data_IF_503816993726
#
_entry.id   IF_503816993726
#
_cell.length_a   1.000
_cell.length_b   1.000
_cell.length_c   1.000
_cell.angle_alpha   90.00
_cell.angle_beta   90.00
_cell.angle_gamma   90.00
#
_symmetry.space_group_name_H-M   'P 1'
#
loop_
_entity.id
_entity.type
_entity.pdbx_description
1 polymer ?
#
# COMPACT_ATOMS: atom_id res chain seq x y z
N UNK A 1 9.28 -95.64 -2.69
CA UNK A 1 9.12 -94.20 -2.57
C UNK A 1 9.15 -94.16 -1.09
N UNK A 2 10.16 -93.45 -0.97
CA UNK A 2 10.04 -92.71 0.59
C UNK A 2 10.59 -91.71 0.90
N UNK A 3 9.19 -90.59 1.06
CA UNK A 3 10.14 -89.02 1.21
C UNK A 3 10.53 -88.28 2.33
N UNK A 4 11.76 -88.11 2.51
CA UNK A 4 11.98 -87.64 3.55
C UNK A 4 11.91 -85.66 3.92
N UNK A 5 11.34 -85.58 4.95
CA UNK A 5 11.30 -83.90 5.59
C UNK A 5 12.36 -83.68 5.98
N UNK A 6 13.10 -82.54 5.49
CA UNK A 6 13.93 -81.70 5.80
C UNK A 6 13.46 -80.46 6.58
N UNK A 7 14.01 -80.12 7.70
CA UNK A 7 13.85 -78.64 8.50
C UNK A 7 14.83 -77.46 8.67
N UNK A 8 15.31 -76.84 8.16
CA UNK A 8 16.10 -75.88 7.65
C UNK A 8 15.93 -74.80 9.01
N UNK A 9 17.13 -75.03 9.78
CA UNK A 9 17.44 -73.45 10.58
C UNK A 9 17.80 -72.70 10.48
N UNK A 10 17.39 -71.33 10.26
CA UNK A 10 18.03 -69.73 10.14
C UNK A 10 18.93 -69.60 10.94
N UNK A 11 19.96 -68.76 10.64
CA UNK A 11 20.72 -67.99 11.79
C UNK A 11 20.95 -66.44 11.84
N UNK A 12 21.21 -66.03 13.29
CA UNK A 12 20.75 -64.92 13.19
C UNK A 12 21.96 -63.72 12.60
N UNK A 13 21.67 -63.04 12.22
CA UNK A 13 22.28 -61.39 11.98
C UNK A 13 23.04 -60.53 12.98
N UNK A 14 23.90 -60.38 13.22
CA UNK A 14 24.45 -59.04 13.92
C UNK A 14 24.31 -57.95 13.22
N UNK A 15 23.79 -56.51 13.51
CA UNK A 15 23.94 -55.88 12.77
C UNK A 15 24.55 -54.89 13.75
N UNK A 16 25.74 -54.80 12.79
CA UNK A 16 26.89 -53.73 13.73
C UNK A 16 26.41 -52.26 13.01
N UNK A 17 26.08 -50.94 13.98
CA UNK A 17 25.75 -49.52 13.15
C UNK A 17 27.17 -49.05 12.48
N UNK A 18 27.37 -49.03 11.36
CA UNK A 18 28.30 -47.77 10.64
C UNK A 18 27.76 -46.40 11.00
N UNK A 19 28.38 -45.30 11.41
CA UNK A 19 27.96 -43.92 11.31
C UNK A 19 28.49 -43.33 9.57
N UNK A 20 27.51 -42.95 8.87
CA UNK A 20 28.22 -42.69 7.28
C UNK A 20 27.84 -40.70 7.74
N UNK A 21 29.23 -40.61 7.37
CA UNK A 21 29.66 -38.62 7.45
C UNK A 21 28.72 -38.89 6.22
N UNK A 22 28.00 -37.33 5.84
CA UNK A 22 27.61 -36.96 4.95
C UNK A 22 28.44 -36.30 3.58
N UNK A 23 28.44 -37.10 2.42
CA UNK A 23 29.11 -36.21 2.04
C UNK A 23 28.58 -35.61 0.94
N UNK A 24 28.89 -34.21 0.80
CA UNK A 24 28.38 -33.26 -0.28
C UNK A 24 28.09 -33.92 -1.34
N UNK A 25 26.93 -34.02 -2.05
CA UNK A 25 26.30 -34.52 -3.33
C UNK A 25 26.59 -33.09 -3.65
N UNK A 26 27.76 -32.51 -5.02
CA UNK A 26 27.24 -31.80 -5.92
C UNK A 26 26.11 -32.03 -6.69
N UNK A 27 25.34 -31.49 -6.89
CA UNK A 27 24.18 -31.41 -7.86
C UNK A 27 24.80 -31.34 -9.34
N UNK A 28 24.09 -31.97 -9.90
CA UNK A 28 24.37 -32.07 -11.63
C UNK A 28 24.16 -30.36 -11.95
N UNK A 29 24.87 -29.92 -12.59
CA UNK A 29 24.74 -28.73 -12.84
C UNK A 29 23.99 -28.65 -14.56
N UNK A 30 22.68 -28.26 -13.83
CA UNK A 30 21.83 -28.06 -14.61
C UNK A 30 22.62 -27.11 -16.14
N UNK A 31 22.59 -27.49 -17.37
CA UNK A 31 22.91 -26.47 -18.26
C UNK A 31 21.47 -25.98 -18.98
N UNK A 32 21.69 -24.45 -18.20
CA UNK A 32 20.29 -23.95 -19.06
C UNK A 32 20.72 -23.15 -20.24
N UNK A 33 19.57 -23.67 -21.35
CA UNK A 33 19.79 -22.91 -22.70
C UNK A 33 19.45 -21.47 -22.40
N UNK A 34 20.64 -20.86 -22.90
CA UNK A 34 21.28 -19.17 -22.86
C UNK A 34 20.93 -18.60 -21.65
N UNK A 35 22.06 -17.88 -21.37
CA UNK A 35 21.77 -16.81 -20.56
C UNK A 35 20.66 -15.77 -20.20
N UNK A 36 20.46 -15.01 -19.51
CA UNK A 36 19.77 -13.99 -19.26
C UNK A 36 19.75 -12.58 -18.25
N UNK A 37 19.74 -11.78 -18.54
CA UNK A 37 20.06 -10.55 -17.43
C UNK A 37 19.15 -10.50 -16.81
N UNK A 38 19.61 -10.58 -15.43
CA UNK A 38 18.11 -10.23 -14.25
C UNK A 38 18.67 -8.86 -14.02
N UNK A 39 17.38 -8.46 -13.78
CA UNK A 39 17.24 -7.09 -13.46
C UNK A 39 16.13 -6.99 -12.28
N UNK A 40 15.93 -6.00 -11.63
CA UNK A 40 15.00 -5.74 -10.63
C UNK A 40 14.55 -4.11 -11.05
N UNK A 41 12.61 -4.75 -10.78
CA UNK A 41 11.97 -3.66 -10.84
C UNK A 41 11.25 -3.20 -9.30
N UNK A 42 11.43 -1.90 -8.90
CA UNK A 42 10.84 -1.43 -7.95
C UNK A 42 9.85 -0.44 -8.02
N UNK A 43 8.40 -1.35 -7.17
CA UNK A 43 7.18 -0.36 -6.94
C UNK A 43 7.32 -0.22 -5.84
N UNK A 44 7.88 1.28 -6.02
CA UNK A 44 7.27 2.28 -4.66
C UNK A 44 6.26 2.92 -4.37
N UNK A 45 5.69 2.28 -3.38
CA UNK A 45 4.17 3.23 -3.38
C UNK A 45 3.91 4.42 -1.95
N UNK A 46 3.48 4.86 -2.07
CA UNK A 46 2.95 5.72 -1.08
C UNK A 46 1.47 5.60 -0.91
N UNK A 47 1.39 5.18 0.78
CA UNK A 47 0.11 4.67 1.05
C UNK A 47 -0.75 5.96 1.41
N UNK A 48 -2.34 5.43 1.09
CA UNK A 48 -3.09 6.50 1.42
C UNK A 48 -3.07 6.89 2.58
N UNK A 49 -2.84 8.62 3.13
CA UNK A 49 -2.59 9.00 4.29
C UNK A 49 -4.15 9.37 5.26
N UNK A 50 -5.66 9.34 4.12
CA UNK A 50 -6.72 9.91 4.65
C UNK A 50 -7.66 8.28 4.06
N UNK A 51 -8.44 8.50 5.11
CA UNK A 51 -9.71 7.36 4.57
C UNK A 51 -10.04 7.41 3.12
N UNK A 52 -10.61 6.52 2.74
CA UNK A 52 -11.45 6.71 1.42
C UNK A 52 -12.66 7.57 1.67
N UNK A 53 -13.30 8.71 0.74
CA UNK A 53 -14.45 9.37 0.78
C UNK A 53 -15.54 7.92 0.69
N UNK A 54 -16.69 7.97 1.66
CA UNK A 54 -17.94 6.79 1.25
C UNK A 54 -18.32 7.63 0.03
N UNK A 55 -19.13 6.36 -0.64
CA UNK A 55 -19.92 6.34 -1.35
C UNK A 55 -21.35 7.19 -1.38
N UNK A 56 -22.36 7.80 -2.38
CA UNK A 56 -23.95 8.12 -1.97
C UNK A 56 -24.59 7.13 -1.41
N UNK A 57 -24.25 5.90 -1.77
CA UNK A 57 -25.41 4.61 -0.70
C UNK A 57 -24.61 4.47 0.56
N UNK A 58 -23.34 5.00 0.57
CA UNK A 58 -22.39 4.07 2.19
C UNK A 58 -22.91 5.50 2.79
N UNK A 59 -22.68 6.79 2.14
CA UNK A 59 -23.22 7.63 3.26
C UNK A 59 -24.40 7.54 3.72
N UNK A 60 -25.52 7.45 2.83
CA UNK A 60 -27.15 6.95 3.36
C UNK A 60 -27.27 6.03 4.33
N UNK A 61 -26.54 4.68 3.88
CA UNK A 61 -26.57 3.65 4.79
C UNK A 61 -26.32 4.22 6.23
N UNK A 62 -24.65 5.06 6.20
CA UNK A 62 -24.20 5.34 7.49
C UNK A 62 -25.25 6.29 8.28
N UNK A 63 -26.33 7.04 7.46
CA UNK A 63 -27.10 8.01 8.09
C UNK A 63 -27.93 7.73 8.77
N UNK A 64 -28.42 6.16 8.35
CA UNK A 64 -29.59 5.13 8.49
C UNK A 64 -29.38 4.19 9.65
N UNK A 65 -28.23 3.88 9.58
CA UNK A 65 -27.84 3.12 11.01
C UNK A 65 -26.92 3.92 11.85
N UNK A 66 -27.19 5.39 12.04
CA UNK A 66 -26.81 6.08 12.81
C UNK A 66 -27.96 6.42 13.57
N UNK A 67 -29.06 6.52 12.84
CA UNK A 67 -30.86 6.70 13.20
C UNK A 67 -30.96 5.51 14.51
N UNK A 68 -30.95 4.57 13.79
CA UNK A 68 -31.14 3.14 14.57
C UNK A 68 -30.61 2.64 15.88
N UNK A 69 -29.45 3.47 15.67
CA UNK A 69 -28.39 3.32 16.93
C UNK A 69 -28.86 4.36 17.77
N UNK A 70 -29.19 5.17 17.28
CA UNK A 70 -29.62 6.41 18.41
C UNK A 70 -31.41 5.90 19.24
N UNK A 71 -32.10 5.60 18.16
CA UNK A 71 -33.05 5.08 18.72
C UNK A 71 -32.84 3.50 19.75
N UNK A 72 -32.10 3.21 19.39
CA UNK A 72 -32.03 1.58 20.25
C UNK A 72 -31.04 1.70 21.72
N UNK A 73 -30.13 3.01 21.28
CA UNK A 73 -28.95 3.04 22.40
C UNK A 73 -29.84 3.87 24.09
N UNK A 74 -29.25 3.76 24.90
CA UNK A 74 -29.58 3.49 26.10
C UNK A 74 -29.79 5.38 26.06
N UNK A 75 -31.03 6.00 26.97
CA UNK A 75 -30.35 7.53 27.03
C UNK A 75 -29.70 8.03 27.84
N UNK A 76 -28.90 9.69 26.94
CA UNK A 76 -27.69 9.77 27.37
C UNK A 76 -28.11 9.75 29.22
N UNK A 77 -27.14 9.18 30.06
CA UNK A 77 -27.22 9.57 31.59
C UNK A 77 -26.93 11.22 32.15
N UNK A 78 -27.74 12.50 31.74
CA UNK A 78 -27.46 13.69 32.00
C UNK A 78 -26.91 13.87 33.52
N UNK A 79 -27.56 13.29 34.31
CA UNK A 79 -27.13 13.63 35.72
C UNK A 79 -25.81 13.12 36.08
N UNK A 80 -25.31 12.43 35.39
CA UNK A 80 -23.75 11.47 35.42
C UNK A 80 -22.73 12.75 34.69
N UNK A 81 -23.06 13.72 33.76
CA UNK A 81 -22.18 14.64 33.59
C UNK A 81 -22.05 15.86 33.92
N UNK A 82 -23.69 16.20 33.88
CA UNK A 82 -23.82 17.51 34.33
C UNK A 82 -24.96 17.72 35.81
N UNK A 83 -24.06 18.89 37.07
CA UNK A 83 -24.96 19.02 37.68
C UNK A 83 -26.45 19.62 37.73
N UNK A 84 -27.53 19.35 38.37
CA UNK A 84 -28.78 19.84 37.83
C UNK A 84 -28.48 21.38 38.11
N UNK A 85 -29.31 22.09 36.98
CA UNK A 85 -29.46 23.56 37.19
C UNK A 85 -28.23 24.34 36.51
N UNK A 86 -27.23 23.62 36.32
CA UNK A 86 -26.16 24.02 35.22
C UNK A 86 -26.22 24.68 34.17
N UNK A 87 -25.92 25.93 33.07
CA UNK A 87 -25.96 26.41 31.81
C UNK A 87 -25.70 25.83 31.17
N UNK A 88 -24.60 24.51 31.11
CA UNK A 88 -24.62 23.57 30.22
C UNK A 88 -25.22 22.40 30.22
N UNK A 89 -25.85 21.79 30.99
CA UNK A 89 -27.24 20.95 30.72
C UNK A 89 -28.44 21.70 29.93
N UNK A 90 -28.41 22.89 29.87
CA UNK A 90 -29.62 23.34 29.14
C UNK A 90 -29.21 23.75 27.68
N UNK A 91 -28.02 23.71 27.57
CA UNK A 91 -27.09 23.90 25.74
C UNK A 91 -27.18 22.42 25.78
N UNK A 92 -26.94 21.41 26.46
CA UNK A 92 -26.82 20.13 25.34
C UNK A 92 -28.08 19.52 24.96
N UNK A 93 -29.42 20.39 26.53
CA UNK A 93 -30.67 19.70 26.16
C UNK A 93 -31.57 20.44 24.65
N UNK A 94 -30.91 21.35 24.27
CA UNK A 94 -31.04 22.60 23.17
C UNK A 94 -30.57 21.64 22.16
N UNK A 95 -29.15 21.42 21.74
CA UNK A 95 -28.12 21.12 20.97
C UNK A 95 -28.41 19.70 20.59
N UNK A 96 -29.18 18.25 21.67
CA UNK A 96 -29.70 17.41 21.87
C UNK A 96 -31.00 17.18 20.52
N UNK A 97 -31.91 18.46 21.13
CA UNK A 97 -33.01 18.64 20.91
C UNK A 97 -32.82 18.98 18.85
N UNK A 98 -31.68 19.91 18.72
CA UNK A 98 -31.20 20.10 17.40
C UNK A 98 -31.10 18.75 16.57
N UNK A 99 -30.33 18.25 16.54
CA UNK A 99 -29.82 17.21 16.56
C UNK A 99 -30.74 16.03 16.43
N UNK A 100 -32.05 16.00 16.97
CA UNK A 100 -32.87 14.64 17.10
C UNK A 100 -33.61 15.14 15.47
N UNK A 101 -33.74 16.85 16.15
CA UNK A 101 -34.66 17.55 14.88
C UNK A 101 -34.08 17.08 12.93
N UNK A 102 -32.77 17.37 13.60
CA UNK A 102 -32.26 17.36 11.80
C UNK A 102 -31.89 16.06 11.56
N UNK A 103 -31.73 14.76 12.42
CA UNK A 103 -31.78 13.21 12.08
C UNK A 103 -33.09 12.62 11.73
N UNK A 104 -33.72 12.82 12.20
CA UNK A 104 -35.66 12.45 11.37
C UNK A 104 -36.13 13.48 11.11
N UNK A 105 -35.29 14.58 10.43
CA UNK A 105 -35.91 15.49 9.54
C UNK A 105 -37.58 16.24 10.01
N UNK A 106 -37.52 15.99 11.27
CA UNK A 106 -38.32 16.89 12.20
C UNK A 106 -38.57 18.38 11.78
N UNK A 107 -39.48 19.33 11.43
CA UNK A 107 -39.58 20.44 11.63
C UNK A 107 -38.93 21.56 12.80
N UNK A 108 -38.52 22.06 12.34
CA UNK A 108 -37.93 22.88 14.22
C UNK A 108 -39.68 23.10 14.25
N UNK A 109 -39.81 23.13 15.66
CA UNK A 109 -40.70 23.61 16.32
C UNK A 109 -40.32 25.34 16.78
N UNK A 110 -41.23 26.12 16.03
CA UNK A 110 -41.16 27.67 16.12
C UNK A 110 -41.60 27.63 17.43
N UNK A 111 -40.23 27.91 18.73
CA UNK A 111 -40.37 28.10 19.97
C UNK A 111 -40.02 29.82 20.00
N UNK A 112 -40.62 30.73 20.70
CA UNK A 112 -40.40 32.05 20.89
C UNK A 112 -39.18 31.99 21.32
N UNK A 113 -38.09 32.66 20.37
CA UNK A 113 -36.53 32.67 21.19
C UNK A 113 -36.57 33.92 22.78
N UNK A 114 -36.35 32.92 23.71
CA UNK A 114 -36.61 34.08 24.88
C UNK A 114 -34.88 34.60 24.95
N UNK A 115 -34.47 35.68 24.12
CA UNK A 115 -32.78 36.06 23.94
C UNK A 115 -31.65 36.39 24.88
N UNK A 116 -32.16 36.19 26.14
CA UNK A 116 -31.84 37.27 27.40
C UNK A 116 -30.58 36.51 28.14
N UNK A 117 -30.71 34.99 28.38
CA UNK A 117 -30.08 33.98 29.37
C UNK A 117 -28.98 33.59 28.99
N UNK A 118 -28.68 33.13 27.96
CA UNK A 118 -27.22 31.85 28.16
C UNK A 118 -26.13 32.00 27.16
N UNK A 119 -25.65 33.47 26.50
CA UNK A 119 -25.25 33.51 25.39
C UNK A 119 -23.53 34.05 26.12
N UNK A 120 -23.38 34.00 27.34
CA UNK A 120 -22.37 35.09 27.84
C UNK A 120 -20.57 34.10 28.35
N UNK A 121 -21.42 32.28 28.39
CA UNK A 121 -20.49 31.92 28.84
C UNK A 121 -19.22 31.17 28.21
N UNK A 122 -19.60 30.81 26.98
CA UNK A 122 -19.16 29.82 25.87
C UNK A 122 -18.20 30.47 24.99
N UNK A 123 -17.68 31.60 25.01
CA UNK A 123 -17.28 32.27 23.61
C UNK A 123 -16.01 32.57 23.88
N UNK A 124 -15.85 32.78 25.37
CA UNK A 124 -13.57 33.51 25.34
C UNK A 124 -13.08 32.34 25.18
N UNK A 125 -12.95 31.12 25.20
CA UNK A 125 -11.48 29.92 25.08
C UNK A 125 -11.99 28.84 24.34
N UNK A 126 -12.75 28.77 23.39
CA UNK A 126 -13.05 27.50 22.20
C UNK A 126 -12.28 28.15 20.89
N UNK A 127 -11.30 28.02 20.53
CA UNK A 127 -11.01 27.97 19.46
C UNK A 127 -11.60 27.04 18.43
N UNK A 128 -12.27 26.70 17.74
CA UNK A 128 -13.17 26.19 16.95
C UNK A 128 -12.27 25.32 16.32
N UNK A 129 -11.64 24.15 16.19
CA UNK A 129 -10.77 23.37 15.62
C UNK A 129 -11.47 23.16 14.50
N UNK A 130 -11.29 23.78 13.41
CA UNK A 130 -11.36 23.55 11.78
C UNK A 130 -10.55 22.80 11.32
N UNK A 131 -11.15 21.52 10.58
CA UNK A 131 -10.52 20.41 10.57
C UNK A 131 -9.48 20.55 9.11
N UNK A 132 -8.07 20.10 8.91
CA UNK A 132 -7.90 20.89 7.45
C UNK A 132 -8.40 20.05 6.57
N UNK A 133 -8.78 20.88 5.18
CA UNK A 133 -9.19 20.67 4.18
C UNK A 133 -8.63 19.06 3.46
N UNK A 134 -9.59 17.79 3.30
CA UNK A 134 -8.96 16.86 2.88
C UNK A 134 -8.02 17.01 1.46
N UNK A 135 -8.51 18.10 0.48
CA UNK A 135 -7.67 18.12 -1.00
C UNK A 135 -7.26 19.40 -0.29
N UNK A 136 -5.38 18.80 -0.70
CA UNK A 136 -4.18 19.65 -0.57
C UNK A 136 -3.90 20.26 -1.80
N UNK A 137 -3.47 21.73 -1.44
CA UNK A 137 -3.09 22.64 -2.78
C UNK A 137 -2.88 22.27 -3.80
N UNK A 138 -1.68 20.88 -4.00
CA UNK A 138 -1.26 19.84 -4.75
C UNK A 138 -2.45 19.36 -5.41
N UNK A 139 -3.23 19.02 -5.21
CA UNK A 139 -4.37 18.35 -5.93
C UNK A 139 -5.42 19.56 -6.58
N UNK A 140 -5.65 20.73 -6.25
CA UNK A 140 -5.82 22.12 -6.91
C UNK A 140 -5.11 22.48 -8.12
N UNK A 141 -3.34 22.44 -7.93
CA UNK A 141 -2.70 22.34 -9.35
C UNK A 141 -2.34 21.14 -10.07
N UNK A 142 -3.14 20.18 -9.66
CA UNK A 142 -2.15 18.64 -10.20
C UNK A 142 -0.97 18.70 -10.29
N UNK A 143 0.16 18.82 -9.25
CA UNK A 143 1.74 18.71 -9.00
C UNK A 143 1.87 16.86 -8.68
N UNK A 144 2.16 16.30 -10.02
CA UNK A 144 2.72 15.15 -10.42
C UNK A 144 3.92 14.86 -9.83
N UNK A 145 4.90 15.84 -8.98
CA UNK A 145 5.96 15.29 -8.27
C UNK A 145 5.11 15.48 -6.99
N UNK A 146 4.82 16.01 -6.38
CA UNK A 146 4.59 15.83 -4.82
C UNK A 146 3.93 15.21 -4.30
N UNK A 147 4.14 14.06 -3.10
CA UNK A 147 3.48 13.38 -2.54
C UNK A 147 2.35 13.77 -1.75
N UNK A 148 2.10 14.77 -1.74
CA UNK A 148 1.15 15.67 -0.53
C UNK A 148 -0.08 15.28 -1.34
N UNK A 149 -0.17 15.19 -2.48
CA UNK A 149 -1.47 15.43 -3.69
C UNK A 149 -1.84 13.76 -3.33
N UNK A 150 -3.79 13.73 -3.38
CA UNK A 150 -4.45 12.90 -3.43
C UNK A 150 -4.48 11.94 -2.70
N UNK A 151 -4.58 12.34 -1.30
CA UNK A 151 -3.67 11.37 0.22
C UNK A 151 -5.07 10.05 0.52
N UNK A 152 -6.09 10.01 -0.54
CA UNK A 152 -6.83 9.20 -0.03
C UNK A 152 -6.63 8.05 -0.92
N UNK A 153 -5.46 8.00 -1.78
CA UNK A 153 -5.20 7.07 -3.25
C UNK A 153 -3.65 6.73 -2.69
N UNK A 154 -3.61 5.14 -3.19
CA UNK A 154 -2.02 4.92 -3.75
C UNK A 154 -1.48 5.50 -4.43
N UNK A 155 -0.21 5.93 -4.74
CA UNK A 155 0.52 7.12 -5.31
C UNK A 155 2.30 6.07 -5.64
N UNK A 156 2.13 5.85 -6.73
CA UNK A 156 3.56 4.78 -7.57
C UNK A 156 4.65 5.73 -7.68
N UNK A 157 5.72 5.40 -7.40
CA UNK A 157 6.50 6.41 -8.20
C UNK A 157 6.99 5.82 -9.79
N UNK A 158 7.07 6.54 -10.67
CA UNK A 158 7.40 6.42 -12.14
C UNK A 158 8.84 7.40 -12.78
N UNK A 159 9.55 6.98 -13.19
CA UNK A 159 10.89 7.55 -13.63
C UNK A 159 11.34 7.16 -15.45
N UNK A 160 11.36 8.78 -15.71
CA UNK A 160 11.51 8.63 -17.17
C UNK A 160 12.93 8.50 -17.21
N UNK A 161 12.95 7.32 -17.94
CA UNK A 161 14.32 7.30 -18.97
C UNK A 161 14.86 8.19 -20.11
N UNK A 162 15.87 8.30 -20.06
CA UNK A 162 16.56 9.60 -21.46
C UNK A 162 16.59 8.68 -22.32
N UNK A 163 16.47 7.46 -22.83
CA UNK A 163 15.99 7.17 -24.13
C UNK A 163 14.97 6.94 -24.89
N UNK A 164 15.03 7.72 -26.17
CA UNK A 164 13.80 8.13 -27.07
C UNK A 164 13.30 6.69 -27.53
N UNK A 165 12.85 5.70 -26.74
CA UNK A 165 11.76 4.42 -26.86
C UNK A 165 10.09 5.21 -27.24
N UNK A 166 9.38 4.24 -27.44
CA UNK A 166 7.79 4.11 -27.81
C UNK A 166 7.08 4.48 -26.15
N UNK A 167 7.81 3.94 -25.00
CA UNK A 167 6.93 5.25 -23.40
C UNK A 167 8.28 5.28 -22.83
N UNK A 168 8.93 6.50 -22.64
CA UNK A 168 10.31 6.49 -21.50
C UNK A 168 9.67 6.24 -20.35
N UNK A 169 8.57 5.83 -19.74
CA UNK A 169 8.24 6.04 -18.41
C UNK A 169 8.11 4.28 -17.72
N UNK A 170 8.94 4.10 -16.68
CA UNK A 170 8.71 2.80 -15.99
C UNK A 170 9.03 2.49 -14.65
N UNK A 171 8.91 2.20 -14.07
CA UNK A 171 9.12 1.89 -12.66
C UNK A 171 10.79 2.23 -12.88
N UNK A 172 11.55 2.05 -11.41
CA UNK A 172 12.34 2.29 -11.18
C UNK A 172 13.48 1.06 -11.86
N UNK A 173 14.28 0.71 -12.19
CA UNK A 173 14.78 -0.70 -12.63
C UNK A 173 16.20 -0.52 -12.34
N UNK A 174 17.24 -1.73 -11.72
CA UNK A 174 18.29 -1.97 -11.86
C UNK A 174 18.46 -3.43 -11.83
N UNK A 175 20.28 -3.57 -12.28
CA UNK A 175 20.70 -4.76 -12.61
C UNK A 175 20.78 -5.17 -11.22
N UNK A 176 21.12 -6.43 -10.79
CA UNK A 176 22.07 -7.39 -9.50
C UNK A 176 22.74 -7.28 -10.03
N UNK A 177 24.07 -7.37 -8.89
CA UNK A 177 25.52 -8.07 -8.89
C UNK A 177 25.04 -9.04 -8.41
N UNK A 178 26.49 -9.84 -8.75
CA UNK A 178 27.27 -11.31 -8.04
C UNK A 178 27.13 -11.49 -6.92
N UNK A 179 25.84 -12.23 -6.13
CA UNK A 179 25.95 -12.39 -4.56
C UNK A 179 25.10 -11.07 -4.07
N UNK A 180 24.25 -10.96 -4.49
CA UNK A 180 23.38 -10.19 -4.23
C UNK A 180 21.99 -11.01 -3.70
N UNK A 181 21.27 -10.44 -3.03
CA UNK A 181 19.71 -10.69 -3.20
C UNK A 181 18.91 -9.92 -3.77
N UNK A 182 18.05 -9.82 -3.95
CA UNK A 182 16.98 -9.62 -4.84
C UNK A 182 16.30 -8.04 -3.63
N UNK A 183 16.31 -8.12 -2.61
CA UNK A 183 15.57 -6.63 -1.49
C UNK A 183 17.12 -6.55 -1.01
N UNK A 184 18.36 -6.69 -1.37
CA UNK A 184 19.31 -6.05 -0.81
C UNK A 184 19.66 -4.99 -2.35
N UNK A 185 19.35 -5.88 -3.55
CA UNK A 185 19.20 -4.87 -5.07
C UNK A 185 18.72 -3.62 -4.54
N UNK A 186 17.47 -3.91 -4.71
CA UNK A 186 16.29 -3.11 -4.19
C UNK A 186 16.77 -1.73 -3.01
N UNK A 187 17.18 -2.31 -2.39
CA UNK A 187 17.61 -0.87 -1.24
C UNK A 187 18.73 -0.26 -1.93
N UNK A 188 19.64 -0.88 -2.18
CA UNK A 188 20.77 -0.19 -3.00
C UNK A 188 20.37 0.95 -3.84
N UNK A 189 19.26 0.15 -4.67
CA UNK A 189 18.78 0.56 -6.33
C UNK A 189 17.85 2.11 -5.74
N UNK A 190 17.32 1.74 -4.81
CA UNK A 190 16.25 3.04 -4.28
C UNK A 190 17.44 4.10 -4.45
N UNK A 191 18.90 4.09 -3.33
CA UNK A 191 19.49 5.12 -2.89
C UNK A 191 19.93 5.73 -3.83
N UNK A 192 20.74 4.59 -4.75
CA UNK A 192 21.32 5.08 -6.15
C UNK A 192 20.49 6.38 -7.19
N UNK A 193 19.13 5.44 -7.50
CA UNK A 193 17.90 6.08 -8.57
C UNK A 193 17.13 7.64 -7.64
N UNK A 194 17.30 7.48 -6.69
CA UNK A 194 16.29 8.16 -5.75
C UNK A 194 16.99 9.54 -5.07
N UNK A 195 18.39 8.79 -4.73
CA UNK A 195 19.08 9.82 -3.28
C UNK A 195 18.98 9.54 -2.09
N UNK A 196 19.79 10.04 -1.31
CA UNK A 196 19.79 9.09 0.11
C UNK A 196 18.46 9.58 1.16
N UNK A 197 17.76 11.34 0.47
CA UNK A 197 17.32 11.70 1.50
C UNK A 197 15.68 10.94 1.04
N UNK A 198 15.87 9.64 1.16
CA UNK A 198 14.11 8.94 1.00
C UNK A 198 14.48 8.16 1.54
N UNK A 199 13.29 7.56 2.61
CA UNK A 199 13.44 6.38 3.63
C UNK A 199 12.12 5.32 2.82
N UNK A 200 12.84 4.25 2.70
CA UNK A 200 11.86 3.23 1.67
C UNK A 200 12.01 2.01 2.76
N UNK A 201 10.65 1.25 2.78
CA UNK A 201 10.81 -0.08 3.50
C UNK A 201 10.89 -1.02 2.26
N UNK A 202 11.18 -1.94 1.83
CA UNK A 202 11.37 -3.11 1.51
C UNK A 202 10.21 -4.33 2.25
N UNK A 203 9.03 -4.35 1.29
CA UNK A 203 8.19 -5.23 1.93
C UNK A 203 8.34 -6.59 2.32
N UNK A 204 8.84 -7.45 1.57
CA UNK A 204 9.42 -8.88 1.87
C UNK A 204 10.08 -9.22 0.84
N UNK A 205 10.76 -10.25 0.69
CA UNK A 205 11.90 -11.07 0.28
C UNK A 205 11.15 -11.35 -1.82
N UNK A 206 10.05 -12.08 -1.45
CA UNK A 206 9.37 -12.36 -2.61
C UNK A 206 9.23 -11.20 -3.85
N UNK A 207 9.58 -11.69 -5.04
CA UNK A 207 8.63 -10.90 -6.09
C UNK A 207 7.23 -10.82 -6.37
N UNK A 208 6.55 -9.58 -6.43
CA UNK A 208 5.02 -9.43 -6.49
C UNK A 208 4.86 -9.61 -8.02
N UNK A 209 5.54 -9.78 -9.10
CA UNK A 209 5.66 -10.08 -10.02
C UNK A 209 6.60 -9.98 -10.98
N UNK A 210 6.55 -10.83 -12.71
CA UNK A 210 7.61 -10.52 -13.05
C UNK A 210 7.52 -10.48 -15.03
N UNK A 211 8.33 -9.69 -15.01
CA UNK A 211 7.76 -9.73 -16.72
C UNK A 211 9.53 -9.90 -17.50
N UNK A 212 9.57 -10.85 -19.01
CA UNK A 212 10.60 -11.17 -19.66
C UNK A 212 10.30 -10.34 -20.52
N UNK A 213 11.43 -9.85 -21.05
CA UNK A 213 11.54 -8.96 -22.33
C UNK A 213 12.82 -9.61 -23.11
N UNK A 214 12.42 -10.05 -24.60
CA UNK A 214 13.54 -10.53 -25.19
C UNK A 214 14.42 -9.48 -25.92
N UNK A 215 16.00 -9.70 -25.86
CA UNK A 215 16.61 -8.66 -26.25
C UNK A 215 16.86 -8.86 -27.61
N UNK A 216 16.21 -7.96 -28.19
CA UNK A 216 15.94 -7.66 -29.73
C UNK A 216 17.48 -6.98 -30.08
N UNK A 217 18.68 -8.09 -30.38
CA UNK A 217 19.75 -7.28 -30.81
C UNK A 217 20.91 -8.57 -31.29
N UNK A 218 21.64 -8.77 -32.58
CA UNK A 218 21.67 -9.67 -33.18
C UNK A 218 23.58 -9.84 -32.18
N UNK A 219 23.78 -9.48 -31.17
CA UNK A 219 25.30 -9.07 -30.54
C UNK A 219 24.94 -8.78 -28.97
N UNK A 220 24.04 -9.36 -28.68
CA UNK A 220 23.92 -9.62 -27.36
C UNK A 220 24.22 -11.13 -26.52
N UNK A 221 25.29 -11.06 -25.50
CA UNK A 221 25.33 -12.89 -25.18
C UNK A 221 24.14 -12.89 -24.14
N UNK A 222 23.42 -12.05 -23.75
CA UNK A 222 22.32 -12.81 -23.32
C UNK A 222 20.69 -13.27 -24.05
N UNK A 223 20.15 -13.69 -24.41
CA UNK A 223 18.69 -14.24 -24.89
C UNK A 223 17.52 -13.14 -24.69
N UNK A 224 18.03 -12.49 -23.30
CA UNK A 224 16.84 -11.54 -22.60
C UNK A 224 16.78 -11.06 -21.74
N UNK A 225 16.08 -9.90 -21.36
CA UNK A 225 16.00 -9.77 -19.49
C UNK A 225 14.78 -10.21 -18.51
N UNK A 226 15.39 -10.71 -17.82
CA UNK A 226 14.38 -10.93 -16.58
C UNK A 226 13.94 -10.28 -15.31
N UNK A 227 13.32 -9.68 -15.72
CA UNK A 227 12.46 -8.22 -14.61
C UNK A 227 11.66 -8.92 -13.43
N UNK A 228 12.32 -8.69 -12.03
CA UNK A 228 11.54 -8.85 -11.32
C UNK A 228 10.95 -8.04 -10.08
N UNK A 229 9.58 -7.77 -10.01
CA UNK A 229 9.22 -6.76 -9.45
C UNK A 229 9.04 -7.10 -7.79
N UNK A 230 9.72 -5.78 -7.15
CA UNK A 230 9.39 -5.99 -5.28
C UNK A 230 8.58 -4.78 -4.84
N UNK A 231 7.48 -4.47 -4.25
CA UNK A 231 6.78 -3.75 -3.31
C UNK A 231 8.06 -3.32 -1.94
N UNK A 232 7.70 -1.67 -2.56
CA UNK A 232 7.87 -1.13 -1.50
C UNK A 232 7.34 0.17 -1.16
N UNK A 233 7.46 0.15 0.29
CA UNK A 233 6.72 2.13 1.18
C UNK A 233 7.45 2.94 0.88
N UNK A 234 7.16 3.72 0.61
CA UNK A 234 7.79 5.31 1.33
C UNK A 234 7.47 5.55 2.40
N UNK A 235 8.47 5.92 3.59
CA UNK A 235 8.12 6.53 5.17
C UNK A 235 7.78 7.72 5.01
N UNK A 236 8.97 8.20 3.97
CA UNK A 236 9.30 9.59 4.40
C UNK A 236 10.41 10.39 3.32
N UNK A 237 10.55 11.44 3.60
CA UNK A 237 11.86 11.85 2.53
C UNK A 237 11.22 12.24 0.66
N UNK A 238 12.11 13.14 0.38
CA UNK A 238 11.87 13.96 -0.90
C UNK A 238 12.76 13.28 -1.73
N UNK A 239 12.58 12.87 -3.21
CA UNK A 239 13.48 12.27 -4.61
C UNK A 239 14.10 13.51 -5.24
N UNK A 240 15.68 13.22 -5.03
CA UNK A 240 16.23 13.45 -5.66
C UNK A 240 17.02 12.35 -6.81
N UNK A 241 16.80 12.82 -7.67
CA UNK A 241 17.16 12.16 -9.00
C UNK A 241 18.75 12.24 -9.37
N UNK A 242 18.88 11.05 -10.04
CA UNK A 242 20.15 11.02 -10.82
C UNK A 242 19.82 11.38 -11.91
N UNK A 243 20.90 12.82 -12.69
CA UNK A 243 20.25 13.44 -13.65
C UNK A 243 20.97 12.36 -15.11
N UNK A 244 21.95 11.33 -14.45
CA UNK A 244 22.57 10.93 -15.56
C UNK A 244 21.81 9.37 -15.65
N UNK A 245 20.69 8.87 -15.26
CA UNK A 245 19.67 7.53 -15.71
C UNK A 245 18.47 8.23 -15.92
N UNK A 246 17.87 8.91 -14.98
CA UNK A 246 16.32 9.39 -15.46
C UNK A 246 16.55 11.22 -15.46
N UNK A 247 15.88 11.15 -16.46
CA UNK A 247 15.30 13.05 -16.56
C UNK A 247 14.13 13.22 -15.51
N UNK A 248 13.57 12.72 -15.23
CA UNK A 248 12.52 13.26 -14.74
C UNK A 248 11.10 11.93 -13.52
N UNK A 249 10.87 12.25 -12.51
CA UNK A 249 10.05 11.72 -11.62
C UNK A 249 8.62 11.91 -11.67
N UNK A 250 7.58 11.22 -11.67
CA UNK A 250 6.23 11.83 -11.45
C UNK A 250 5.52 10.23 -10.04
N UNK A 251 5.01 10.82 -9.34
CA UNK A 251 4.22 10.09 -8.59
C UNK A 251 2.48 10.26 -8.95
N UNK A 252 2.34 9.37 -9.65
CA UNK A 252 0.81 8.93 -10.45
C UNK A 252 0.33 7.51 -9.49
N UNK A 253 -1.33 8.03 -9.80
CA UNK A 253 -2.36 7.46 -9.44
C UNK A 253 -2.20 5.90 -10.79
N UNK A 254 -2.72 4.28 -10.09
CA UNK A 254 -2.92 3.43 -11.00
C UNK A 254 -3.87 3.80 -12.23
N UNK A 255 -4.70 4.61 -12.21
CA UNK A 255 -5.19 4.84 -13.69
C UNK A 255 -4.61 5.74 -13.92
N UNK A 256 -3.96 6.75 -13.55
CA UNK A 256 -2.51 7.61 -14.68
C UNK A 256 -1.46 6.61 -15.17
N UNK A 257 -1.23 5.80 -14.67
CA UNK A 257 -0.52 4.61 -15.07
C UNK A 257 -0.51 4.01 -16.18
N UNK A 258 -1.68 3.54 -16.49
CA UNK A 258 -2.72 3.26 -18.03
C UNK A 258 -2.30 3.98 -18.79
N UNK A 259 -2.31 5.53 -18.57
CA UNK A 259 -2.48 6.20 -19.42
C UNK A 259 -1.19 6.41 -20.02
N UNK A 260 -0.09 6.46 -19.15
CA UNK A 260 1.19 7.15 -19.40
C UNK A 260 2.21 5.76 -19.59
N UNK A 261 2.05 4.63 -19.23
CA UNK A 261 2.99 3.93 -20.10
C UNK A 261 2.39 2.93 -21.29
N UNK A 262 3.78 1.97 -22.06
CA UNK A 262 2.87 1.00 -22.91
C UNK A 262 2.14 0.21 -22.56
N UNK A 263 1.47 -0.41 -23.61
CA UNK A 263 -0.22 -1.12 -23.17
C UNK A 263 0.66 -2.74 -22.64
N UNK A 264 1.67 -3.18 -23.19
CA UNK A 264 2.37 -4.17 -23.03
C UNK A 264 2.84 -4.28 -21.56
N UNK A 265 3.22 -3.20 -20.90
CA UNK A 265 3.83 -3.22 -20.09
C UNK A 265 2.70 -2.70 -18.66
N UNK A 266 1.88 -2.42 -19.17
CA UNK A 266 0.84 -1.76 -18.15
C UNK A 266 0.14 -3.58 -17.93
N UNK A 267 -0.19 -4.24 -19.12
CA UNK A 267 -0.93 -5.72 -18.76
C UNK A 267 -0.25 -6.71 -18.02
N UNK A 268 1.36 -6.25 -17.84
CA UNK A 268 2.16 -6.98 -16.69
C UNK A 268 2.11 -6.34 -15.50
N UNK A 269 2.24 -4.99 -15.11
CA UNK A 269 2.19 -4.81 -14.19
C UNK A 269 0.61 -4.18 -13.26
N UNK A 270 -0.29 -4.03 -13.93
CA UNK A 270 -1.66 -3.67 -13.19
C UNK A 270 -2.21 -4.30 -12.61
N UNK A 271 -2.03 -5.86 -11.97
CA UNK A 271 -2.30 -6.23 -11.26
C UNK A 271 -1.52 -6.52 -9.85
N UNK A 272 -0.43 -5.94 -9.81
CA UNK A 272 0.78 -5.23 -8.79
C UNK A 272 -0.01 -4.59 -8.04
N UNK A 273 -0.66 -3.66 -8.44
CA UNK A 273 -1.08 -2.02 -8.11
C UNK A 273 -2.52 -1.96 -7.51
N UNK A 274 -2.69 -1.79 -6.78
CA UNK A 274 -3.87 -1.47 -5.47
C UNK A 274 -4.58 0.14 -5.85
N UNK A 275 -5.60 -0.15 -6.10
CA UNK A 275 -6.53 1.76 -5.86
C UNK A 275 -6.58 2.35 -4.62
N UNK A 276 -6.25 1.98 -4.03
CA UNK A 276 -6.80 2.06 -2.81
C UNK A 276 -5.58 1.35 -1.61
#
# INVERSE_FOLDING_TARGET
MLWRVSTSSTPVCKATFARCFATETALPAVRHAGTHRLKIGMVVNRAPILTRTPTSFEKAYYAYQNRLSRALSNPFPRDFYFKPGEPLENQFAEEEKKREDWLFHRKPSKKAKDEDTVQVVSQDFAEEFEPEKRRAKADLYNNKRSLNRLGERNLYLLLKKPSKGTSPWAFPEAEIYKGERLHEAAKRSVSQHCGANVDTWVVGRHPIGFTETPESGTASEFIGTKLFFLKLHILAGQMHLNPDQYTEFQWLTKQEIEDTVSKEYWEAVRDMLSDF
#
